data_IF_402690676825
#
_entry.id   IF_402690676825
#
_cell.length_a   1.000
_cell.length_b   1.000
_cell.length_c   1.000
_cell.angle_alpha   90.00
_cell.angle_beta   90.00
_cell.angle_gamma   90.00
#
_symmetry.space_group_name_H-M   'P 1'
#
loop_
_entity.id
_entity.type
_entity.pdbx_description
1 polymer ?
#
# COMPACT_ATOMS: atom_id res chain seq x y z
N UNK A 1 10.35 -20.27 -7.80
CA UNK A 1 9.42 -19.11 -6.62
C UNK A 1 8.16 -19.23 -7.39
N UNK A 2 7.00 -19.35 -6.40
CA UNK A 2 5.84 -18.42 -7.36
C UNK A 2 5.47 -17.17 -7.12
N UNK A 3 5.10 -16.60 -7.88
CA UNK A 3 4.86 -15.38 -8.47
C UNK A 3 3.68 -15.01 -7.98
N UNK A 4 3.04 -13.84 -7.27
CA UNK A 4 1.42 -13.45 -7.30
C UNK A 4 0.78 -13.06 -8.44
N UNK A 5 -0.05 -12.95 -8.93
CA UNK A 5 -0.90 -12.21 -10.09
C UNK A 5 -0.89 -10.84 -10.09
N UNK A 6 -0.81 -10.20 -11.09
CA UNK A 6 -0.66 -9.12 -11.20
C UNK A 6 -1.67 -8.26 -11.79
N UNK A 7 -2.72 -7.76 -11.52
CA UNK A 7 -3.56 -6.75 -12.33
C UNK A 7 -3.14 -5.65 -12.23
N UNK A 8 -2.73 -4.85 -13.52
CA UNK A 8 -2.75 -3.40 -13.88
C UNK A 8 -3.22 -2.52 -13.92
N UNK A 9 -3.31 -1.50 -12.91
CA UNK A 9 -3.90 -0.30 -12.62
C UNK A 9 -2.99 0.90 -12.31
N UNK A 10 -3.83 1.92 -12.79
CA UNK A 10 -3.24 3.24 -12.28
C UNK A 10 -3.48 3.91 -11.12
N UNK A 11 -5.15 2.99 -10.44
CA UNK A 11 -5.28 3.31 -9.22
C UNK A 11 -6.37 4.42 -9.52
N UNK A 12 -6.54 4.77 -10.52
CA UNK A 12 -7.92 5.73 -10.76
C UNK A 12 -7.10 6.86 -11.32
N UNK A 13 -5.81 7.28 -11.39
CA UNK A 13 -5.47 8.04 -11.83
C UNK A 13 -5.69 9.14 -13.02
N UNK A 14 -5.69 8.50 -13.79
CA UNK A 14 -6.07 8.81 -15.47
C UNK A 14 -7.36 9.67 -15.56
N UNK A 15 -8.13 9.45 -14.72
CA UNK A 15 -9.84 9.93 -14.63
C UNK A 15 -9.80 11.38 -14.22
N UNK A 16 -8.77 11.75 -13.40
CA UNK A 16 -8.39 12.98 -12.61
C UNK A 16 -7.38 13.62 -13.20
N UNK A 17 -5.90 13.22 -13.95
CA UNK A 17 -4.73 13.82 -13.90
C UNK A 17 -4.07 13.42 -14.90
N UNK A 18 -3.11 13.97 -15.51
CA UNK A 18 -2.82 13.29 -16.72
C UNK A 18 -1.45 12.99 -16.52
N UNK A 19 -1.09 11.87 -17.45
CA UNK A 19 0.48 11.41 -17.13
C UNK A 19 0.39 10.62 -16.27
N UNK A 20 1.82 9.53 -16.35
CA UNK A 20 2.61 9.05 -15.37
C UNK A 20 3.38 9.49 -14.14
N UNK A 21 3.26 9.31 -13.01
CA UNK A 21 4.41 9.82 -12.16
C UNK A 21 4.71 9.35 -11.17
N UNK A 22 5.87 9.80 -10.22
CA UNK A 22 5.92 9.13 -8.96
C UNK A 22 5.09 8.50 -7.95
N UNK A 23 3.96 8.38 -8.13
CA UNK A 23 2.63 8.75 -7.23
C UNK A 23 2.43 7.78 -6.41
N UNK A 24 3.39 6.45 -6.03
CA UNK A 24 3.07 4.85 -5.90
C UNK A 24 2.36 5.00 -4.71
N UNK A 25 2.75 6.14 -3.60
CA UNK A 25 1.95 5.93 -2.35
C UNK A 25 0.69 6.37 -2.30
N UNK A 26 0.06 7.44 -3.55
CA UNK A 26 -1.43 7.78 -3.36
C UNK A 26 -2.00 6.43 -4.18
N UNK A 27 -1.41 5.61 -5.26
CA UNK A 27 -2.09 5.19 -6.15
C UNK A 27 -2.02 3.92 -5.44
N UNK A 28 -1.23 3.33 -4.03
CA UNK A 28 -1.08 2.21 -3.36
C UNK A 28 -2.51 2.16 -2.22
N UNK A 29 -2.71 3.76 -1.93
CA UNK A 29 -3.74 3.43 -0.66
C UNK A 29 -4.93 3.66 -1.45
N UNK A 30 -4.81 4.26 -2.42
CA UNK A 30 -6.32 4.39 -2.92
C UNK A 30 -7.11 3.18 -3.45
N UNK A 31 -6.11 1.92 -4.25
CA UNK A 31 -6.43 0.61 -4.50
C UNK A 31 -6.62 -0.02 -3.13
N UNK A 32 -5.91 -0.33 -2.69
CA UNK A 32 -5.95 -0.99 -0.95
C UNK A 32 -7.06 -0.37 -0.22
N UNK A 33 -7.50 1.34 0.49
CA UNK A 33 -8.71 1.42 0.69
C UNK A 33 -9.41 1.63 0.13
N UNK A 34 -10.15 1.35 -1.11
CA UNK A 34 -11.18 1.49 -2.24
C UNK A 34 -11.63 3.36 -2.17
N UNK A 35 -10.50 4.42 -1.52
CA UNK A 35 -10.93 5.85 -1.65
C UNK A 35 -10.45 6.50 -3.05
N UNK A 36 -11.36 7.23 -3.63
CA UNK A 36 -11.17 7.36 -4.49
C UNK A 36 -9.52 8.69 -4.86
N UNK A 37 -8.90 8.33 -5.88
CA UNK A 37 -7.44 8.78 -6.19
C UNK A 37 -7.36 9.80 -6.05
N UNK A 38 -8.72 11.10 -6.25
CA UNK A 38 -8.54 12.81 -6.40
C UNK A 38 -8.63 13.08 -4.75
N UNK A 39 -9.06 12.05 -3.90
CA UNK A 39 -9.27 12.41 -2.50
C UNK A 39 -7.97 12.03 -1.51
N UNK A 40 -7.43 10.52 -1.69
CA UNK A 40 -6.38 10.53 -1.66
C UNK A 40 -5.61 11.46 -2.07
N UNK A 41 -5.00 11.82 -2.71
CA UNK A 41 -4.03 12.82 -3.34
C UNK A 41 -4.31 14.22 -2.67
N UNK A 42 -5.05 14.52 -2.19
CA UNK A 42 -5.70 16.02 -1.32
C UNK A 42 -5.57 16.07 -0.42
N UNK A 43 -5.71 14.45 0.12
CA UNK A 43 -5.60 14.25 1.87
C UNK A 43 -4.24 14.50 2.21
N UNK A 44 -3.36 13.97 1.05
CA UNK A 44 -2.28 13.58 1.64
C UNK A 44 -1.36 14.85 0.63
N UNK A 45 -1.78 15.37 -0.02
CA UNK A 45 -1.10 16.72 -0.14
C UNK A 45 -1.28 17.80 1.02
N UNK A 46 -2.42 17.86 1.77
CA UNK A 46 -2.62 18.40 2.80
C UNK A 46 -1.47 18.48 3.63
N UNK A 47 -1.47 17.17 4.01
CA UNK A 47 -0.38 16.70 5.04
C UNK A 47 0.88 17.08 4.83
N UNK A 48 1.90 17.10 3.16
CA UNK A 48 2.78 17.75 3.12
C UNK A 48 3.00 19.01 2.94
N UNK A 49 1.81 19.70 2.51
CA UNK A 49 2.27 21.09 3.29
C UNK A 49 2.14 22.09 1.46
N UNK A 50 3.19 23.26 2.15
CA UNK A 50 2.97 24.13 0.36
C UNK A 50 4.17 23.71 -0.04
N UNK A 51 3.86 23.87 -1.30
CA UNK A 51 5.26 23.58 -2.21
C UNK A 51 5.36 21.69 -2.10
N UNK A 52 4.61 21.05 -1.82
CA UNK A 52 4.77 19.86 -1.77
C UNK A 52 4.21 19.08 -2.59
N UNK A 53 4.32 17.69 -3.50
CA UNK A 53 3.03 17.17 -4.58
C UNK A 53 3.66 15.88 -4.23
N UNK A 54 2.81 15.30 -3.49
CA UNK A 54 2.30 13.41 -3.79
C UNK A 54 3.10 13.46 -5.28
N UNK A 55 2.40 13.50 -6.35
CA UNK A 55 3.01 12.88 -7.52
C UNK A 55 4.71 12.76 -7.52
N UNK A 56 5.32 13.54 -6.84
CA UNK A 56 6.78 13.28 -6.78
C UNK A 56 7.21 12.73 -5.66
N UNK A 57 6.44 11.89 -5.15
CA UNK A 57 7.11 10.99 -3.51
C UNK A 57 6.17 11.58 -2.80
N UNK A 58 5.92 10.58 -1.30
CA UNK A 58 5.09 10.85 -0.53
C UNK A 58 6.74 10.24 0.44
N UNK A 59 6.89 11.33 1.71
CA UNK A 59 7.48 10.80 2.62
C UNK A 59 7.47 9.38 3.64
N UNK A 60 8.05 8.78 4.32
CA UNK A 60 7.37 7.35 4.82
C UNK A 60 6.72 7.88 6.31
N UNK A 61 7.18 9.05 6.91
CA UNK A 61 5.94 9.89 7.84
C UNK A 61 4.88 10.16 8.31
N UNK A 62 5.02 10.73 6.50
CA UNK A 62 3.98 11.22 5.66
C UNK A 62 2.19 10.12 5.55
N UNK A 63 2.65 8.96 5.13
CA UNK A 63 1.93 8.00 4.38
C UNK A 63 1.61 7.43 5.44
N UNK A 64 2.75 7.22 6.93
CA UNK A 64 2.43 6.40 7.89
C UNK A 64 1.35 7.00 8.60
N UNK A 65 1.02 8.20 9.05
CA UNK A 65 0.27 9.48 9.54
C UNK A 65 -0.72 9.36 8.95
N UNK A 66 -1.05 9.56 7.24
CA UNK A 66 -2.04 9.14 7.02
C UNK A 66 -3.12 8.08 7.13
N UNK A 67 -2.32 6.57 7.11
CA UNK A 67 -2.90 5.49 6.76
C UNK A 67 -2.93 4.82 8.45
N UNK A 68 -2.48 5.23 9.42
CA UNK A 68 -2.79 5.04 10.66
C UNK A 68 -4.25 6.24 11.19
N UNK A 69 -4.33 7.02 10.42
CA UNK A 69 -5.42 8.03 10.83
C UNK A 69 -6.71 7.54 9.95
N UNK A 70 -6.20 6.83 9.30
CA UNK A 70 -7.57 5.80 8.46
C UNK A 70 -7.65 4.38 9.29
N UNK A 71 -7.47 4.16 10.41
CA UNK A 71 -7.50 3.54 11.17
C UNK A 71 -6.91 2.21 10.57
N UNK A 72 -6.05 2.17 9.52
CA UNK A 72 -4.81 0.93 9.54
C UNK A 72 -3.62 0.60 10.23
N UNK A 73 -3.30 -0.56 10.42
CA UNK A 73 -2.20 -1.01 11.23
C UNK A 73 -0.65 -1.39 10.42
N UNK A 74 0.55 -0.82 10.77
CA UNK A 74 1.99 -1.38 10.37
C UNK A 74 2.05 -2.76 10.78
N UNK A 75 1.89 -3.83 9.88
CA UNK A 75 2.87 -5.25 10.31
C UNK A 75 4.08 -5.01 9.45
N UNK A 76 5.49 -5.44 11.06
CA UNK A 76 6.62 -5.12 9.85
C UNK A 76 7.38 -6.96 9.72
N UNK A 77 7.35 -7.18 8.92
CA UNK A 77 7.94 -8.39 8.06
C UNK A 77 9.71 -8.49 8.09
N UNK A 78 10.58 -7.30 8.72
CA UNK A 78 11.73 -7.22 8.58
C UNK A 78 12.38 -7.09 9.70
N UNK A 79 13.09 -8.08 10.69
CA UNK A 79 13.76 -7.20 11.86
C UNK A 79 15.20 -7.64 11.86
N UNK A 80 15.89 -7.04 12.67
CA UNK A 80 17.65 -7.77 13.23
C UNK A 80 17.76 -9.38 13.06
N UNK A 81 18.13 -9.72 12.97
CA UNK A 81 18.45 -11.20 13.30
C UNK A 81 17.74 -12.41 12.80
N UNK A 82 16.70 -11.47 11.92
CA UNK A 82 16.04 -12.66 11.04
C UNK A 82 16.52 -13.44 9.78
N UNK A 83 16.58 -14.59 10.14
CA UNK A 83 17.21 -15.79 9.33
C UNK A 83 16.99 -15.64 7.32
N UNK A 84 15.55 -15.56 7.11
CA UNK A 84 14.92 -15.48 5.77
C UNK A 84 13.86 -14.69 5.68
N UNK A 85 14.51 -13.40 4.66
CA UNK A 85 13.28 -12.33 4.83
C UNK A 85 12.27 -12.64 3.85
N UNK A 86 10.80 -12.32 3.79
CA UNK A 86 9.67 -12.22 3.20
C UNK A 86 9.86 -11.34 1.88
N UNK A 87 10.17 -12.20 0.85
CA UNK A 87 9.45 -11.42 -0.39
C UNK A 87 8.32 -11.38 -1.24
N UNK A 88 7.90 -10.66 -1.78
CA UNK A 88 6.67 -10.44 -2.88
C UNK A 88 6.33 -11.40 -3.50
N UNK A 89 6.42 -12.63 -3.24
CA UNK A 89 5.58 -13.89 -3.71
C UNK A 89 4.67 -14.63 -3.34
N UNK A 90 4.03 -15.54 -3.53
CA UNK A 90 3.12 -16.00 -3.09
C UNK A 90 3.02 -16.56 -1.82
N UNK A 91 2.34 -16.53 -1.22
CA UNK A 91 1.93 -16.63 0.51
C UNK A 91 2.83 -15.78 1.56
N UNK A 92 3.21 -14.64 0.82
CA UNK A 92 4.18 -13.12 1.51
C UNK A 92 2.93 -13.04 2.14
N UNK A 93 1.74 -12.67 2.15
CA UNK A 93 0.54 -12.09 2.86
C UNK A 93 -0.11 -12.72 3.38
N UNK A 94 -1.40 -12.65 4.35
CA UNK A 94 -2.65 -13.40 4.27
C UNK A 94 -3.44 -13.54 3.20
N UNK A 95 -4.02 -14.44 3.04
CA UNK A 95 -4.20 -14.66 1.53
C UNK A 95 -5.77 -13.89 1.62
N UNK A 96 -6.03 -13.43 2.54
CA UNK A 96 -7.14 -12.77 2.61
C UNK A 96 -7.25 -11.30 3.07
N UNK A 97 -7.93 -10.43 2.44
CA UNK A 97 -7.46 -8.80 2.65
C UNK A 97 -6.82 -7.82 2.04
N UNK A 98 -6.82 -6.99 1.92
CA UNK A 98 -6.16 -5.62 1.38
C UNK A 98 -5.30 -4.94 2.21
N UNK A 99 -4.17 -4.90 1.81
CA UNK A 99 -2.96 -4.40 2.37
C UNK A 99 -2.00 -3.82 1.05
N UNK A 100 -1.90 -2.53 1.84
CA UNK A 100 -0.46 -1.61 1.86
C UNK A 100 0.75 -2.32 1.81
N UNK A 101 1.41 -2.66 0.74
CA UNK A 101 2.49 -3.18 1.02
C UNK A 101 4.16 -2.45 0.79
N UNK A 102 4.82 -1.99 1.44
CA UNK A 102 6.14 -1.28 1.41
C UNK A 102 7.37 -2.15 1.13
N UNK A 103 8.10 -1.86 -0.06
CA UNK A 103 8.97 -2.35 -0.63
C UNK A 103 10.01 -1.40 -0.63
N UNK A 104 11.44 -1.84 -1.05
CA UNK A 104 12.55 -0.48 -1.09
C UNK A 104 11.97 0.89 -2.41
N UNK A 105 11.86 1.69 -1.66
CA UNK A 105 11.40 2.67 -2.62
C UNK A 105 10.30 2.75 -3.08
N UNK A 106 9.86 1.88 -3.09
CA UNK A 106 8.24 1.91 -3.60
C UNK A 106 6.81 1.29 -2.64
N UNK A 107 6.07 1.44 -2.57
CA UNK A 107 4.52 1.16 -1.90
C UNK A 107 3.43 0.29 -3.03
N UNK A 108 2.72 -0.88 -2.56
CA UNK A 108 2.24 -1.50 -3.49
C UNK A 108 0.91 -1.81 -2.93
N UNK A 109 -0.21 -2.53 -3.50
CA UNK A 109 -1.42 -2.66 -3.19
C UNK A 109 -1.95 -3.98 -3.39
N UNK A 110 -2.05 -4.91 -2.18
CA UNK A 110 -2.19 -6.80 -2.71
C UNK A 110 -3.87 -6.71 -1.79
N UNK A 111 -4.59 -6.80 -2.91
CA UNK A 111 -5.65 -7.63 -2.73
C UNK A 111 -6.13 -9.14 -2.59
N UNK A 112 -6.61 -9.72 -1.38
CA UNK A 112 -6.36 -11.27 -1.48
C UNK A 112 -5.85 -11.95 -2.09
N UNK A 113 -4.64 -11.57 -2.23
CA UNK A 113 -3.46 -12.28 -3.47
C UNK A 113 -2.71 -11.66 -4.68
N UNK A 114 -3.34 -10.92 -4.51
CA UNK A 114 -2.87 -10.56 -6.66
C UNK A 114 -2.97 -8.99 -6.21
N UNK A 115 -1.35 -8.66 -6.46
CA UNK A 115 -0.83 -7.51 -6.41
C UNK A 115 -1.78 -6.59 -7.83
N UNK A 116 -1.98 -5.11 -7.06
CA UNK A 116 -2.80 -4.07 -8.25
C UNK A 116 -1.61 -2.75 -8.29
N UNK A 117 -1.08 -2.55 -9.36
CA UNK A 117 0.19 -1.68 -9.49
C UNK A 117 0.17 -1.22 -10.87
N UNK A 118 0.90 -0.06 -11.57
CA UNK A 118 0.77 0.37 -12.79
C UNK A 118 1.74 -0.83 -13.43
N UNK A 119 2.85 -1.49 -12.59
CA UNK A 119 3.61 -2.69 -13.46
C UNK A 119 3.81 -3.44 -12.21
N UNK A 120 4.27 -4.58 -12.61
CA UNK A 120 4.83 -6.02 -12.00
C UNK A 120 6.47 -4.95 -10.72
N UNK A 121 5.82 -5.14 -9.57
CA UNK A 121 7.05 -4.34 -8.44
C UNK A 121 7.71 -5.65 -7.64
N UNK A 122 7.73 -6.69 -8.04
CA UNK A 122 7.88 -8.26 -7.57
C UNK A 122 9.12 -8.32 -8.03
N UNK A 123 9.74 -7.87 -8.87
CA UNK A 123 11.19 -8.91 -9.42
C UNK A 123 11.23 -9.80 -9.72
N UNK A 124 9.83 -10.50 -10.41
CA UNK A 124 9.81 -12.07 -10.00
C UNK A 124 9.74 -12.90 -8.94
N UNK A 125 8.66 -12.09 -7.92
CA UNK A 125 8.39 -12.60 -6.70
C UNK A 125 9.95 -12.54 -5.98
N UNK A 126 10.93 -12.13 -6.05
CA UNK A 126 12.49 -11.49 -4.96
C UNK A 126 12.57 -10.46 -4.35
N UNK A 127 11.47 -9.82 -4.83
CA UNK A 127 11.37 -8.37 -4.25
C UNK A 127 11.32 -8.56 -2.57
N UNK A 128 12.32 -7.62 -1.39
CA UNK A 128 11.85 -8.09 -0.08
C UNK A 128 10.60 -7.20 0.17
N UNK A 129 10.16 -7.73 1.19
CA UNK A 129 9.02 -6.87 1.71
C UNK A 129 9.89 -6.80 3.11
N UNK A 130 9.19 -5.08 3.52
CA UNK A 130 9.69 -4.94 4.98
C UNK A 130 8.54 -4.79 5.64
N UNK A 131 7.09 -4.50 5.53
CA UNK A 131 6.17 -4.65 6.02
C UNK A 131 4.93 -4.43 5.41
N UNK A 132 3.82 -4.44 5.86
CA UNK A 132 2.37 -4.42 5.12
C UNK A 132 1.66 -3.55 5.96
N UNK A 133 0.52 -2.43 5.30
CA UNK A 133 -0.67 -1.81 6.56
C UNK A 133 -2.02 -2.58 5.95
N UNK A 134 -2.69 -2.87 7.32
CA UNK A 134 -3.72 -3.57 6.59
C UNK A 134 -4.75 -2.76 7.63
N UNK A 135 -6.05 -2.75 7.07
CA UNK A 135 -7.07 -2.18 8.15
C UNK A 135 -7.27 -3.17 9.75
N UNK A 136 -7.48 -2.41 10.51
CA UNK A 136 -7.61 -3.19 11.60
C UNK A 136 -9.27 -3.41 11.24
N UNK A 137 -9.21 -5.17 11.65
CA UNK A 137 -10.59 -5.39 11.23
C UNK A 137 -11.75 -4.98 11.46
N UNK A 138 -11.99 -4.40 10.31
CA UNK A 138 -13.43 -3.90 11.37
C UNK A 138 -14.74 -4.80 11.76
N UNK A 139 -14.67 -6.08 11.25
CA UNK A 139 -15.43 -7.14 12.17
C UNK A 139 -14.80 -7.09 13.79
N UNK A 140 -13.43 -7.05 13.52
CA UNK A 140 -13.03 -7.02 14.98
C UNK A 140 -13.36 -6.17 15.85
N UNK A 141 -13.06 -4.73 15.32
CA UNK A 141 -13.35 -3.85 15.91
C UNK A 141 -14.93 -3.56 16.47
N UNK A 142 -16.13 -4.01 15.32
CA UNK A 142 -16.95 -3.93 15.70
C UNK A 142 -18.01 -5.76 16.88
N UNK A 143 -16.89 -6.60 16.63
CA UNK A 143 -17.33 -7.62 17.63
C UNK A 143 -16.57 -6.95 19.15
N UNK A 144 -15.30 -6.66 19.41
CA UNK A 144 -14.95 -5.64 20.36
C UNK A 144 -16.23 -4.39 21.61
N UNK A 145 -16.72 -4.28 20.19
CA UNK A 145 -17.53 -3.02 20.26
C UNK A 145 -19.43 -3.47 20.92
N UNK A 146 -19.87 -4.80 20.44
CA UNK A 146 -20.69 -5.55 20.69
C UNK A 146 -20.85 -6.26 21.92
N UNK A 147 -19.68 -6.54 22.58
CA UNK A 147 -19.43 -7.30 24.05
C UNK A 147 -19.40 -5.89 24.98
#
# INVERSE_FOLDING_TARGET
>A
MNTMPVVLTDGGRSAHFKGSTGDCVVRAVSIATGKPYNAVYADIKALMGKGASPRNGVPKPIYHKYLLSLGWRWVPTMWVGQQKRVTLAENALPPKGRFVVRLSKHLTAVIDGTIHDRYDPSRGGSRCVYGYYRAVDWDGINKRRQI
#
